data_IF_656616127555
#
_entry.id   IF_656616127555
#
_cell.length_a   1.000
_cell.length_b   1.000
_cell.length_c   1.000
_cell.angle_alpha   90.00
_cell.angle_beta   90.00
_cell.angle_gamma   90.00
#
_symmetry.space_group_name_H-M   'P 1'
#
loop_
_entity.id
_entity.type
_entity.pdbx_description
1 polymer ?
#
# COMPACT_ATOMS: atom_id res chain seq x y z
N UNK A 1 -4.97 -25.70 -9.43
CA UNK A 1 -4.47 -24.48 -9.78
C UNK A 1 -5.43 -23.67 -8.68
N UNK A 2 -5.47 -22.81 -8.32
CA UNK A 2 -6.58 -21.80 -7.50
C UNK A 2 -7.36 -20.99 -8.58
N UNK A 3 -8.51 -20.49 -8.69
CA UNK A 3 -8.80 -19.84 -10.52
C UNK A 3 -8.84 -18.18 -9.35
N UNK A 4 -8.16 -17.75 -9.23
CA UNK A 4 -7.86 -16.00 -8.64
C UNK A 4 -8.40 -15.47 -9.67
N UNK A 5 -9.65 -14.88 -9.60
CA UNK A 5 -9.69 -13.96 -10.36
C UNK A 5 -10.33 -12.52 -9.89
N UNK A 6 -9.39 -11.79 -10.20
CA UNK A 6 -9.62 -10.27 -9.91
C UNK A 6 -10.71 -9.89 -9.59
N UNK A 7 -10.81 -9.24 -8.41
CA UNK A 7 -12.48 -8.22 -8.18
C UNK A 7 -12.28 -6.85 -8.70
N UNK A 8 -13.29 -7.15 -9.63
CA UNK A 8 -13.29 -5.46 -10.84
C UNK A 8 -14.59 -4.90 -10.61
N UNK A 9 -14.46 -3.79 -9.24
CA UNK A 9 -16.37 -3.69 -8.92
C UNK A 9 -15.72 -2.02 -8.85
N UNK A 10 -16.82 -1.51 -9.93
CA UNK A 10 -16.88 0.20 -9.65
C UNK A 10 -16.88 0.89 -8.93
N UNK A 11 -15.93 2.14 -8.67
CA UNK A 11 -15.66 3.08 -7.24
C UNK A 11 -15.50 2.36 -5.90
N UNK A 12 -15.43 0.67 -5.78
CA UNK A 12 -14.87 0.47 -4.99
C UNK A 12 -13.65 0.57 -4.14
N UNK A 13 -13.37 0.50 -2.84
CA UNK A 13 -11.97 0.44 -2.27
C UNK A 13 -11.24 -0.90 -2.51
N UNK A 14 -9.87 -0.69 -2.77
CA UNK A 14 -9.12 -1.64 -2.56
C UNK A 14 -7.86 -1.58 -1.12
N UNK A 15 -7.56 -2.70 -0.95
CA UNK A 15 -6.02 -3.05 -0.33
C UNK A 15 -5.09 -3.48 -1.24
N UNK A 16 -3.44 -3.19 -1.31
CA UNK A 16 -2.74 -3.55 -2.18
C UNK A 16 -1.38 -3.69 -1.82
N UNK A 17 -1.01 -5.07 -1.86
CA UNK A 17 0.62 -5.08 -1.71
C UNK A 17 1.34 -5.30 -2.94
N UNK A 18 2.42 -4.32 -2.91
CA UNK A 18 3.35 -4.09 -4.29
C UNK A 18 4.67 -4.48 -3.92
N UNK A 19 5.44 -5.73 -4.64
CA UNK A 19 6.94 -5.83 -4.34
C UNK A 19 7.82 -5.66 -5.09
N UNK A 20 8.73 -4.82 -4.90
CA UNK A 20 9.82 -5.17 -6.00
C UNK A 20 10.11 -6.50 -6.24
N UNK A 21 10.91 -6.99 -7.34
CA UNK A 21 11.45 -8.34 -7.84
C UNK A 21 12.79 -8.68 -6.97
N UNK A 22 13.56 -7.66 -6.41
CA UNK A 22 14.07 -7.94 -5.31
C UNK A 22 14.08 -7.34 -3.94
N UNK A 23 14.38 -8.43 -3.00
CA UNK A 23 13.42 -7.81 -1.74
C UNK A 23 14.64 -7.72 -0.92
N UNK A 24 15.73 -7.71 -0.98
CA UNK A 24 17.23 -7.39 -0.20
C UNK A 24 17.56 -5.63 -0.84
N UNK A 25 16.39 -5.12 -1.19
CA UNK A 25 16.71 -3.29 -1.69
C UNK A 25 16.04 -2.40 -0.89
N UNK A 26 16.93 -1.19 -0.42
CA UNK A 26 16.60 0.04 -0.34
C UNK A 26 15.60 0.72 -1.32
N UNK A 27 15.42 0.19 -2.84
CA UNK A 27 15.39 0.91 -3.93
C UNK A 27 14.20 2.36 -3.93
N UNK A 28 12.79 1.43 -2.86
CA UNK A 28 11.85 2.73 -2.96
C UNK A 28 11.95 3.50 -1.84
N UNK A 29 12.55 3.50 -0.82
CA UNK A 29 13.20 4.79 -0.42
C UNK A 29 14.20 5.58 -0.65
N UNK A 30 15.04 4.80 -1.10
CA UNK A 30 16.41 5.68 -1.75
C UNK A 30 15.91 6.35 -3.11
N UNK A 31 14.63 6.06 -3.83
CA UNK A 31 14.34 6.78 -5.04
C UNK A 31 12.51 7.51 -4.37
N UNK A 32 12.34 7.83 -3.07
CA UNK A 32 10.72 8.14 -2.55
C UNK A 32 10.40 9.69 -3.70
N UNK A 33 10.95 10.48 -3.60
CA UNK A 33 10.68 11.13 -4.50
C UNK A 33 9.92 10.90 -5.89
N UNK A 34 11.32 10.10 -6.65
CA UNK A 34 10.54 9.52 -8.21
C UNK A 34 9.32 8.66 -8.13
N UNK A 35 9.18 8.22 -6.45
CA UNK A 35 7.83 6.98 -6.56
C UNK A 35 6.59 7.84 -6.25
N UNK A 36 6.46 9.05 -5.11
CA UNK A 36 5.57 10.31 -5.17
C UNK A 36 5.57 10.23 -6.45
N UNK A 37 6.46 10.93 -7.78
CA UNK A 37 5.61 11.44 -8.90
C UNK A 37 5.36 10.51 -9.80
N UNK A 38 5.87 9.09 -9.59
CA UNK A 38 4.79 7.93 -10.24
C UNK A 38 3.50 7.78 -9.86
N UNK A 39 3.51 7.81 -8.42
CA UNK A 39 1.74 8.19 -8.20
C UNK A 39 1.13 9.27 -8.48
N UNK A 40 1.71 10.41 -8.34
CA UNK A 40 0.99 11.60 -9.02
C UNK A 40 0.78 11.51 -10.43
N UNK A 41 1.50 11.39 -11.00
CA UNK A 41 1.23 11.58 -12.65
C UNK A 41 0.49 10.85 -13.01
N UNK A 42 0.09 9.34 -12.78
CA UNK A 42 -1.09 8.76 -13.16
C UNK A 42 -2.51 9.47 -12.68
N UNK A 43 -2.53 10.33 -11.51
CA UNK A 43 -3.96 10.43 -11.08
C UNK A 43 -4.32 12.12 -11.62
N UNK A 44 -3.51 12.59 -12.27
CA UNK A 44 -4.00 13.88 -13.17
C UNK A 44 -5.23 13.02 -14.47
N UNK A 45 -4.51 12.07 -14.62
CA UNK A 45 -5.96 11.16 -15.60
C UNK A 45 -6.85 10.38 -15.57
N UNK A 46 -5.85 9.70 -14.22
CA UNK A 46 -6.98 8.68 -14.23
C UNK A 46 -7.13 8.48 -12.48
N UNK A 47 -7.70 9.48 -12.02
CA UNK A 47 -8.06 9.74 -10.70
C UNK A 47 -8.27 8.71 -9.32
N UNK A 48 -8.09 8.39 -8.45
CA UNK A 48 -8.37 8.11 -7.37
C UNK A 48 -7.69 8.23 -5.86
N UNK A 49 -8.56 8.08 -4.48
CA UNK A 49 -8.40 8.18 -3.68
C UNK A 49 -7.08 7.50 -3.31
N UNK A 50 -6.08 7.89 -2.02
CA UNK A 50 -5.34 7.39 -1.74
C UNK A 50 -6.10 7.57 0.35
N UNK A 51 -6.54 6.34 1.03
CA UNK A 51 -7.33 6.54 1.93
C UNK A 51 -6.08 6.51 3.01
N UNK A 52 -4.89 4.82 3.02
CA UNK A 52 -3.75 4.57 3.39
C UNK A 52 -2.62 4.35 2.18
N UNK A 53 -1.37 4.80 2.87
CA UNK A 53 -0.47 4.50 1.58
C UNK A 53 0.92 4.12 2.73
N UNK A 54 1.34 3.25 3.00
CA UNK A 54 3.07 3.00 3.58
C UNK A 54 3.92 2.88 2.50
N UNK A 55 5.43 2.61 2.18
CA UNK A 55 6.70 2.64 1.28
C UNK A 55 7.52 2.39 2.54
N UNK A 56 7.83 0.85 2.33
CA UNK A 56 9.20 0.46 2.66
C UNK A 56 9.98 -0.02 1.64
N UNK A 57 10.86 -0.20 2.50
CA UNK A 57 12.13 -0.33 1.32
C UNK A 57 11.73 -1.15 0.24
N UNK A 58 11.56 -2.19 0.15
CA UNK A 58 11.51 -3.40 -0.75
C UNK A 58 9.73 -3.55 -1.11
N UNK A 59 8.79 -2.78 -0.78
CA UNK A 59 7.36 -3.22 -1.08
C UNK A 59 6.89 -1.89 -0.27
N UNK A 60 5.71 -1.88 -0.91
CA UNK A 60 4.51 -0.79 -0.12
C UNK A 60 3.37 -1.70 -0.27
N UNK A 61 2.34 -1.06 0.47
CA UNK A 61 0.75 -1.46 0.89
C UNK A 61 0.21 -0.08 0.89
N UNK A 62 -1.42 -0.09 -0.22
CA UNK A 62 -1.93 0.91 -0.08
C UNK A 62 -3.36 0.66 -0.05
N UNK A 63 -4.27 1.54 0.70
CA UNK A 63 -5.84 1.72 0.44
C UNK A 63 -6.11 2.15 -0.65
N UNK A 64 -6.98 2.25 -1.27
CA UNK A 64 -7.09 3.00 -2.72
C UNK A 64 -9.23 2.74 -3.10
N UNK A 65 -9.77 4.04 -2.78
CA UNK A 65 -10.85 4.19 -3.89
C UNK A 65 -10.59 4.50 -5.01
N UNK A 66 -11.66 3.84 -5.30
CA UNK A 66 -11.83 4.07 -7.19
C UNK A 66 -12.93 4.99 -7.24
N UNK A 67 -12.94 6.47 -8.28
CA UNK A 67 -14.25 6.61 -8.48
C UNK A 67 -15.60 6.29 -9.15
N UNK A 68 -16.49 6.18 -8.95
CA UNK A 68 -17.89 6.13 -9.89
C UNK A 68 -17.45 5.43 -10.78
N UNK A 69 -18.09 4.42 -11.13
CA UNK A 69 -17.95 3.71 -12.70
C UNK A 69 -16.76 3.42 -13.20
N UNK A 70 -15.74 3.30 -12.61
CA UNK A 70 -14.00 3.23 -12.59
C UNK A 70 -13.92 1.91 -11.87
N UNK A 71 -12.99 0.83 -12.40
CA UNK A 71 -12.77 -0.46 -11.75
C UNK A 71 -11.20 -0.58 -12.36
N UNK A 72 -10.61 0.26 -13.02
CA UNK A 72 -9.17 -0.04 -13.67
C UNK A 72 -7.78 0.33 -12.42
N UNK A 73 -7.70 -0.22 -11.47
CA UNK A 73 -6.96 0.05 -10.76
C UNK A 73 -5.53 -1.04 -11.44
N UNK A 74 -5.39 -1.46 -12.50
CA UNK A 74 -4.92 -2.78 -12.94
C UNK A 74 -4.01 -1.64 -13.84
N UNK A 75 -4.66 -0.60 -14.70
CA UNK A 75 -3.87 0.62 -15.33
C UNK A 75 -3.17 1.38 -14.53
N UNK A 76 -3.56 2.09 -13.16
CA UNK A 76 -2.97 2.86 -12.53
C UNK A 76 -2.02 2.29 -12.08
N UNK A 77 -1.49 0.94 -12.16
CA UNK A 77 -0.42 0.20 -11.38
C UNK A 77 0.14 0.18 -12.46
N UNK A 78 0.11 -0.10 -13.18
CA UNK A 78 0.95 -0.23 -14.61
C UNK A 78 1.59 1.11 -14.76
N UNK A 79 1.10 1.65 -15.17
CA UNK A 79 1.55 3.47 -15.05
C UNK A 79 2.77 3.82 -14.20
N UNK A 80 1.77 4.06 -12.63
CA UNK A 80 2.75 3.99 -12.09
C UNK A 80 4.53 2.69 -11.72
N UNK A 81 4.34 1.60 -11.92
CA UNK A 81 5.26 1.10 -12.04
C UNK A 81 6.05 1.73 -13.86
N UNK A 82 5.72 1.62 -14.53
CA UNK A 82 6.16 1.71 -15.64
C UNK A 82 7.18 3.31 -15.30
N UNK A 83 6.71 4.45 -14.67
CA UNK A 83 6.94 5.54 -14.65
C UNK A 83 8.02 5.44 -13.77
N UNK A 84 7.99 5.05 -12.79
CA UNK A 84 9.20 4.83 -11.64
C UNK A 84 10.20 3.63 -12.12
N UNK A 85 9.97 2.38 -13.15
CA UNK A 85 11.33 1.96 -13.31
C UNK A 85 11.63 2.86 -14.62
N UNK A 86 11.57 3.31 -15.08
CA UNK A 86 12.22 4.71 -16.56
C UNK A 86 12.87 5.81 -15.57
N UNK A 87 12.86 6.19 -14.48
CA UNK A 87 13.78 7.08 -13.48
C UNK A 87 14.70 6.12 -12.71
N UNK A 88 14.62 4.90 -12.76
CA UNK A 88 15.66 4.04 -12.43
C UNK A 88 16.82 4.11 -13.13
N UNK A 89 18.10 3.96 -12.65
CA UNK A 89 19.26 3.57 -13.41
C UNK A 89 19.12 1.65 -13.83
N UNK A 90 19.65 1.79 -15.10
CA UNK A 90 19.51 0.11 -15.46
C UNK A 90 20.59 -0.42 -14.74
N UNK A 91 20.43 -1.79 -14.82
CA UNK A 91 21.36 -2.24 -13.55
C UNK A 91 20.79 -3.71 -13.16
N UNK A 92 19.56 -3.59 -12.70
CA UNK A 92 19.00 -5.02 -12.73
C UNK A 92 19.56 -5.90 -13.00
N UNK A 93 19.90 -6.96 -12.40
CA UNK A 93 19.62 -8.89 -13.09
C UNK A 93 18.21 -9.00 -13.38
N UNK A 94 18.28 -9.52 -15.17
CA UNK A 94 16.88 -10.32 -15.56
C UNK A 94 16.80 -11.25 -15.91
N UNK A 95 15.94 -12.24 -15.94
CA UNK A 95 16.08 -13.30 -16.36
C UNK A 95 15.21 -13.49 -17.76
N UNK A 96 15.70 -14.37 -18.76
CA UNK A 96 15.31 -14.56 -20.11
C UNK A 96 14.35 -14.38 -20.64
N UNK A 97 13.06 -15.04 -19.28
CA UNK A 97 11.82 -14.36 -20.01
C UNK A 97 11.48 -12.64 -19.75
N UNK A 98 11.90 -12.20 -19.39
CA UNK A 98 12.08 -10.51 -18.91
C UNK A 98 12.72 -9.98 -20.46
N UNK A 99 14.04 -10.45 -20.46
CA UNK A 99 14.74 -9.90 -21.61
C UNK A 99 13.81 -10.03 -23.20
N UNK A 100 13.63 -11.14 -23.10
CA UNK A 100 12.73 -11.90 -24.35
C UNK A 100 11.08 -10.20 -25.01
N UNK A 101 10.87 -9.79 -23.02
CA UNK A 101 9.83 -9.09 -23.12
C UNK A 101 10.21 -7.41 -22.76
N UNK A 102 11.27 -6.94 -23.46
CA UNK A 102 11.89 -5.91 -22.89
C UNK A 102 11.65 -5.09 -21.31
N UNK A 103 11.19 -6.33 -20.65
CA UNK A 103 10.71 -6.33 -19.20
C UNK A 103 11.89 -5.48 -18.45
N UNK A 104 11.80 -4.32 -17.36
CA UNK A 104 13.01 -4.45 -16.40
C UNK A 104 11.78 -5.19 -15.56
N UNK A 105 13.52 -5.49 -14.55
CA UNK A 105 13.44 -6.69 -13.37
C UNK A 105 13.35 -5.61 -12.12
N UNK A 106 12.59 -4.81 -11.96
CA UNK A 106 12.34 -3.86 -10.79
C UNK A 106 11.27 -4.44 -9.73
N UNK A 107 9.85 -4.32 -9.96
CA UNK A 107 8.83 -4.75 -10.10
C UNK A 107 8.55 -6.56 -10.01
N UNK A 108 7.97 -6.89 -9.05
CA UNK A 108 7.30 -8.29 -9.02
C UNK A 108 6.28 -7.88 -10.45
N UNK A 109 5.78 -9.13 -11.43
CA UNK A 109 4.94 -9.26 -12.31
C UNK A 109 3.24 -8.93 -11.84
N UNK A 110 2.90 -10.02 -10.28
CA UNK A 110 1.69 -9.96 -9.51
C UNK A 110 1.51 -8.96 -8.49
N UNK A 111 0.77 -8.33 -8.25
CA UNK A 111 0.85 -7.79 -6.83
C UNK A 111 -0.44 -8.40 -6.61
N UNK A 112 -0.60 -8.53 -4.63
CA UNK A 112 -1.73 -8.53 -4.27
C UNK A 112 -2.80 -7.57 -3.91
N UNK A 113 -4.05 -7.99 -4.36
CA UNK A 113 -5.25 -7.22 -3.93
C UNK A 113 -6.30 -7.57 -3.67
N UNK A 114 -7.01 -7.12 -2.52
CA UNK A 114 -8.20 -7.33 -1.68
C UNK A 114 -9.40 -6.43 -1.68
N UNK A 115 -10.87 -6.42 -2.13
CA UNK A 115 -11.81 -5.83 -2.20
C UNK A 115 -11.99 -5.68 -0.83
N UNK A 116 -12.08 -4.67 -0.22
CA UNK A 116 -12.92 -3.85 0.87
C UNK A 116 -14.10 -3.58 1.32
N UNK A 117 -14.85 -4.67 2.34
CA UNK A 117 -16.53 -5.06 1.99
C UNK A 117 -17.02 -4.31 2.67
N UNK A 118 -16.42 -3.38 3.71
CA UNK A 118 -17.30 -2.72 4.69
C UNK A 118 -16.14 -2.10 5.48
N UNK A 119 -16.76 -0.72 6.53
CA UNK A 119 -16.31 -0.34 7.04
C UNK A 119 -14.73 -1.03 8.17
N UNK A 120 -15.16 -2.01 9.20
CA UNK A 120 -14.08 -2.28 9.77
C UNK A 120 -13.25 -3.54 8.89
N UNK A 121 -13.94 -3.61 8.06
CA UNK A 121 -12.53 -4.31 6.37
C UNK A 121 -11.54 -3.12 6.55
N UNK A 122 -11.77 -1.85 6.18
CA UNK A 122 -11.41 -0.86 5.63
C UNK A 122 -10.53 -0.36 7.21
N UNK A 123 -10.87 0.03 7.95
CA UNK A 123 -10.26 0.03 9.47
C UNK A 123 -9.24 -1.01 9.78
N UNK A 124 -9.18 -2.48 9.72
CA UNK A 124 -8.10 -2.96 9.58
C UNK A 124 -7.01 -2.79 8.87
N UNK A 125 -7.45 -2.80 7.41
CA UNK A 125 -6.63 -2.49 6.06
C UNK A 125 -5.85 -1.18 6.56
N UNK A 126 -6.39 0.17 7.01
CA UNK A 126 -5.54 1.17 7.21
C UNK A 126 -4.98 1.38 8.67
N UNK A 127 -5.24 0.54 9.43
CA UNK A 127 -4.55 0.33 11.07
C UNK A 127 -3.10 -0.70 10.52
N UNK A 128 -3.36 -2.08 9.59
CA UNK A 128 -2.29 -2.31 8.87
C UNK A 128 -0.88 -2.06 8.42
N UNK A 129 -1.88 -1.27 7.35
CA UNK A 129 -0.58 0.00 6.63
C UNK A 129 0.11 0.95 7.55
N UNK A 130 -0.59 1.30 8.95
CA UNK A 130 0.21 2.00 9.77
C UNK A 130 1.32 1.85 10.33
N UNK A 131 0.98 0.41 10.95
CA UNK A 131 1.96 -0.24 11.82
C UNK A 131 2.66 -0.95 11.30
N UNK A 132 2.66 -1.48 9.70
CA UNK A 132 3.61 -2.12 9.12
C UNK A 132 5.00 -2.26 9.66
N UNK A 133 5.52 -0.72 9.32
CA UNK A 133 6.91 -0.33 9.99
C UNK A 133 7.41 -0.85 10.89
N UNK A 134 6.32 -1.13 11.65
CA UNK A 134 6.57 -1.24 12.79
C UNK A 134 6.81 -2.95 13.19
N UNK A 135 5.95 -3.91 12.59
CA UNK A 135 6.34 -4.67 12.22
C UNK A 135 6.95 -5.79 11.32
N UNK A 136 7.95 -4.84 10.99
CA UNK A 136 8.98 -5.02 10.35
C UNK A 136 10.15 -4.62 10.75
N UNK A 137 10.08 -4.10 11.67
CA UNK A 137 11.05 -3.76 12.50
C UNK A 137 12.25 -2.87 12.42
N UNK A 138 11.43 -1.76 11.56
CA UNK A 138 12.13 -0.61 10.83
C UNK A 138 12.21 0.28 11.51
N UNK A 139 11.41 0.85 12.64
CA UNK A 139 11.11 1.75 13.62
C UNK A 139 10.31 0.98 14.93
N UNK A 140 10.77 1.73 15.98
CA UNK A 140 9.28 1.51 16.98
C UNK A 140 8.23 2.07 17.22
N UNK A 141 7.97 3.17 16.40
CA UNK A 141 7.00 3.48 16.90
C UNK A 141 6.25 4.29 14.99
N UNK A 142 5.34 3.50 15.19
CA UNK A 142 4.46 4.61 13.42
C UNK A 142 4.81 5.91 13.25
N UNK A 143 4.89 6.91 14.09
CA UNK A 143 5.58 7.97 13.88
C UNK A 143 6.98 8.51 13.85
N UNK A 144 7.38 7.42 13.58
CA UNK A 144 9.18 7.50 13.41
C UNK A 144 9.19 7.45 11.64
N UNK A 145 8.17 6.87 11.38
CA UNK A 145 8.48 6.24 9.89
C UNK A 145 7.88 7.07 9.16
N UNK A 146 8.82 8.02 7.95
CA UNK A 146 8.68 9.14 7.21
C UNK A 146 7.52 8.94 6.19
N UNK A 147 7.88 7.64 6.08
CA UNK A 147 7.21 7.30 4.23
C UNK A 147 5.51 6.66 4.35
N UNK A 148 4.89 7.28 5.72
CA UNK A 148 3.78 6.83 5.68
C UNK A 148 2.51 8.00 5.58
N UNK A 149 1.33 7.21 5.13
CA UNK A 149 0.02 8.23 5.48
C UNK A 149 -0.68 8.54 6.94
N UNK A 150 0.12 7.91 7.90
CA UNK A 150 0.28 7.77 9.48
C UNK A 150 0.11 9.66 9.65
N UNK A 151 1.13 10.31 9.20
CA UNK A 151 1.60 11.47 9.51
C UNK A 151 -0.02 12.19 9.26
N UNK A 152 -0.18 12.08 7.81
CA UNK A 152 -1.86 13.17 7.49
C UNK A 152 -2.83 12.16 8.45
N UNK A 153 -3.17 11.41 9.13
CA UNK A 153 -4.02 10.94 10.18
C UNK A 153 -3.78 11.85 11.41
N UNK A 154 -2.59 11.90 11.44
CA UNK A 154 -2.09 11.91 13.05
C UNK A 154 -2.76 14.01 12.61
N UNK A 155 -2.42 14.32 11.75
CA UNK A 155 -2.45 16.10 11.42
C UNK A 155 -3.92 16.10 11.47
N UNK A 156 -4.58 14.85 10.80
CA UNK A 156 -5.81 15.42 10.89
C UNK A 156 -6.95 15.02 12.21
N UNK A 157 -6.19 14.97 13.42
CA UNK A 157 -6.87 14.62 14.76
C UNK A 157 -7.44 12.72 14.41
N UNK A 158 -7.17 12.28 13.57
CA UNK A 158 -7.68 10.69 13.38
C UNK A 158 -7.30 9.78 13.94
N UNK A 159 -5.89 10.10 14.26
CA UNK A 159 -4.94 9.19 14.86
C UNK A 159 -3.67 9.68 16.23
N UNK A 160 -3.74 9.29 17.16
CA UNK A 160 -2.83 9.87 18.53
C UNK A 160 -1.20 9.69 17.64
N UNK A 161 -0.26 10.74 18.10
CA UNK A 161 1.18 10.76 17.53
C UNK A 161 1.55 9.39 18.46
N UNK A 162 0.78 8.68 19.32
CA UNK A 162 1.25 7.66 20.18
C UNK A 162 0.82 6.27 19.83
N UNK A 163 -0.30 6.09 18.84
CA UNK A 163 -0.79 5.06 18.68
C UNK A 163 0.09 3.73 18.05
N UNK A 164 -0.56 2.52 18.48
CA UNK A 164 0.45 1.30 18.07
C UNK A 164 1.46 1.41 19.19
N UNK A 165 1.61 2.19 20.23
CA UNK A 165 2.55 2.17 21.23
C UNK A 165 2.17 0.85 22.28
N UNK A 166 3.01 -0.15 22.75
CA UNK A 166 2.77 -1.21 23.52
C UNK A 166 1.89 -1.94 22.89
N UNK A 167 1.96 -2.35 21.95
CA UNK A 167 1.38 -3.51 20.93
C UNK A 167 2.79 -4.07 20.52
N UNK A 168 3.17 -5.34 21.23
CA UNK A 168 4.11 -6.03 21.36
C UNK A 168 4.05 -6.88 19.64
N UNK A 169 4.96 -7.21 19.05
CA UNK A 169 5.08 -7.85 17.60
C UNK A 169 4.13 -8.92 18.05
N UNK A 170 3.91 -9.88 18.71
CA UNK A 170 2.90 -10.40 19.54
C UNK A 170 1.53 -9.86 19.95
N UNK A 171 1.46 -8.77 19.63
CA UNK A 171 -0.43 -8.38 19.82
C UNK A 171 -1.03 -7.94 18.94
N UNK A 172 -1.72 -9.22 18.14
CA UNK A 172 -2.74 -8.88 17.72
C UNK A 172 -2.47 -8.44 15.92
N UNK A 173 -2.00 -7.82 15.51
CA UNK A 173 -1.69 -7.40 14.14
C UNK A 173 -1.51 -8.58 13.38
N UNK A 174 -1.63 -9.82 13.41
CA UNK A 174 -1.75 -11.26 12.71
C UNK A 174 -1.38 -11.01 11.34
N UNK A 175 -0.86 -12.33 10.81
CA UNK A 175 0.07 -12.35 9.67
C UNK A 175 -1.18 -12.51 8.41
N UNK A 176 -1.09 -12.04 6.90
CA UNK A 176 -2.10 -12.18 6.25
C UNK A 176 -1.43 -13.27 4.95
N UNK A 177 -2.06 -14.52 5.52
CA UNK A 177 -1.77 -15.82 4.98
C UNK A 177 -3.59 -15.71 5.28
N UNK A 178 -4.22 -16.08 4.34
CA UNK A 178 -5.58 -16.50 4.51
C UNK A 178 -5.96 -16.66 5.66
N UNK A 179 -5.92 -15.43 6.35
CA UNK A 179 -6.92 -15.43 8.07
C UNK A 179 -5.97 -14.42 8.85
N UNK A 180 -5.62 -13.68 8.15
CA UNK A 180 -5.13 -12.36 9.41
C UNK A 180 -6.49 -11.92 10.53
N UNK A 181 -5.80 -12.13 12.06
CA UNK A 181 -6.43 -11.78 13.09
C UNK A 181 -5.69 -10.36 13.16
N UNK A 182 -6.62 -9.27 13.38
CA UNK A 182 -6.65 -7.97 13.48
C UNK A 182 -7.29 -8.18 15.10
N UNK A 183 -6.19 -7.15 15.99
CA UNK A 183 -6.58 -6.56 17.10
C UNK A 183 -8.03 -5.57 16.65
N UNK A 184 -9.03 -4.93 17.76
CA UNK A 184 -10.08 -4.60 17.53
C UNK A 184 -9.60 -2.84 17.17
N UNK A 185 -10.13 -2.25 16.34
CA UNK A 185 -9.86 -1.20 15.27
C UNK A 185 -9.89 -0.36 16.59
N UNK A 186 -8.69 0.58 16.37
CA UNK A 186 -8.35 1.59 17.31
C UNK A 186 -9.15 3.15 16.87
N UNK A 187 -9.62 2.89 15.76
CA UNK A 187 -10.13 4.48 15.26
C UNK A 187 -11.76 4.14 16.00
N UNK A 188 -11.62 5.42 17.13
CA UNK A 188 -13.16 5.84 16.93
C UNK A 188 -14.10 6.07 15.54
N UNK A 189 -14.98 5.78 15.73
CA UNK A 189 -15.82 5.94 14.99
C UNK A 189 -16.20 7.77 15.47
N UNK A 190 -16.19 8.50 14.57
CA UNK A 190 -16.49 9.77 14.74
C UNK A 190 -17.86 9.88 14.27
N UNK A 191 -18.96 9.73 15.25
CA UNK A 191 -20.69 9.79 14.33
C UNK A 191 -20.89 11.33 14.14
N UNK A 192 -20.99 11.49 12.62
CA UNK A 192 -21.66 12.52 12.03
C UNK A 192 -22.60 13.38 12.35
N UNK A 193 -22.24 14.02 13.76
CA UNK A 193 -24.00 14.63 13.89
C UNK A 193 -24.14 15.38 12.41
N UNK A 194 -25.59 14.54 12.13
CA UNK A 194 -26.23 15.41 10.85
C UNK A 194 -26.90 16.57 11.59
N UNK A 195 -26.71 17.96 10.98
CA UNK A 195 -27.95 19.03 11.55
C UNK A 195 -28.37 19.16 10.57
#
# INVERSE_FOLDING_TARGET
MTNYRRANVPGATYFFTVNLANRETTLLVDHIEDLRNAVRYPRTRHPFVIDAMVVLPEHLHAVWTLPPGDADYALRWRLIKTWFSRRIPRGERRRDSRIAKDERAIWQRRYWEHLIRDEEDLHRHVDYVHFNPVKHGHVERASNWPYSSFHRYVAEGRLSRHWGVGVGSDGGFGELVDGYRFAQPILRSRSRAVR
#
